data_IF_173177740222
#
_entry.id   IF_173177740222
#
_cell.length_a   1.000
_cell.length_b   1.000
_cell.length_c   1.000
_cell.angle_alpha   90.00
_cell.angle_beta   90.00
_cell.angle_gamma   90.00
#
_symmetry.space_group_name_H-M   'P 1'
#
loop_
_entity.id
_entity.type
_entity.pdbx_description
1 polymer ?
#
# COMPACT_ATOMS: atom_id res chain seq x y z
N UNK A 1 35.38 0.99 5.96
CA UNK A 1 34.50 0.93 6.85
C UNK A 1 33.42 1.97 6.10
N UNK A 2 32.30 2.30 5.74
CA UNK A 2 31.52 3.39 5.71
C UNK A 2 30.22 3.33 6.57
N UNK A 3 30.44 4.51 7.02
CA UNK A 3 29.60 4.30 8.03
C UNK A 3 27.93 4.81 8.02
N UNK A 4 27.18 4.42 8.43
CA UNK A 4 25.14 4.35 8.02
C UNK A 4 25.11 6.16 8.27
N UNK A 5 24.82 6.47 7.04
CA UNK A 5 24.73 7.92 7.29
C UNK A 5 23.13 7.58 7.25
N UNK A 6 22.26 8.21 8.58
CA UNK A 6 21.00 8.00 8.86
C UNK A 6 20.67 9.24 7.57
N UNK A 7 19.99 9.30 6.55
CA UNK A 7 18.93 10.21 6.40
C UNK A 7 17.78 10.16 6.46
N UNK A 8 16.69 10.88 6.24
CA UNK A 8 14.90 10.88 6.79
C UNK A 8 14.97 9.64 6.14
N UNK A 9 14.09 8.62 6.53
CA UNK A 9 13.73 7.30 5.65
C UNK A 9 12.90 7.71 5.52
N UNK A 10 12.35 8.32 4.52
CA UNK A 10 10.57 8.35 4.02
C UNK A 10 10.19 6.97 3.85
N UNK A 11 9.23 6.49 4.90
CA UNK A 11 8.61 5.47 5.07
C UNK A 11 7.13 5.64 6.15
N UNK A 12 6.34 4.66 5.41
CA UNK A 12 4.97 4.26 5.96
C UNK A 12 5.08 3.17 7.47
N UNK A 13 4.27 2.92 7.76
CA UNK A 13 3.87 1.63 8.52
C UNK A 13 2.13 1.90 8.56
N UNK A 14 1.57 0.91 7.40
CA UNK A 14 0.41 0.38 7.08
C UNK A 14 -0.06 -1.22 8.15
N UNK A 15 -1.06 -0.81 8.92
CA UNK A 15 -1.34 -2.04 9.75
C UNK A 15 -2.40 -2.97 8.64
N UNK A 16 -2.00 -4.58 9.39
CA UNK A 16 -3.41 -5.16 8.36
C UNK A 16 -4.73 -5.50 9.50
N UNK A 17 -5.28 -5.27 8.54
CA UNK A 17 -7.17 -5.30 9.12
C UNK A 17 -7.17 -6.90 9.65
N UNK A 18 -6.05 -7.63 9.32
CA UNK A 18 -6.99 -9.01 10.05
C UNK A 18 -5.61 -9.01 11.09
N UNK A 19 -5.23 -8.16 11.94
CA UNK A 19 -5.09 -8.44 13.03
C UNK A 19 -3.85 -8.78 13.50
N UNK A 20 -3.32 -9.52 14.45
CA UNK A 20 -2.44 -10.24 15.28
C UNK A 20 -0.86 -9.31 15.16
N UNK A 21 -0.67 -7.87 15.11
CA UNK A 21 0.50 -7.45 14.91
C UNK A 21 1.06 -7.64 13.64
N UNK A 22 0.15 -7.75 12.75
CA UNK A 22 0.77 -7.58 11.59
C UNK A 22 1.04 -6.31 10.50
N UNK A 23 1.68 -5.74 9.98
CA UNK A 23 2.33 -4.62 9.24
C UNK A 23 2.87 -4.82 8.19
N UNK A 24 2.53 -3.77 7.21
CA UNK A 24 3.28 -3.88 5.97
C UNK A 24 4.53 -2.34 6.44
N UNK A 25 5.65 -2.66 6.48
CA UNK A 25 6.44 -1.54 6.52
C UNK A 25 7.26 -1.09 5.27
N UNK A 26 7.42 0.50 4.95
CA UNK A 26 7.85 0.81 3.32
C UNK A 26 8.70 1.95 3.95
N UNK A 27 10.47 1.57 3.08
CA UNK A 27 11.23 2.13 3.47
C UNK A 27 11.68 2.28 2.53
N UNK A 28 11.86 3.76 1.71
CA UNK A 28 13.08 4.56 0.82
C UNK A 28 14.70 4.28 1.39
N UNK A 29 15.44 4.07 0.35
CA UNK A 29 17.12 3.43 0.46
C UNK A 29 17.16 4.58 -0.70
N UNK A 30 17.27 5.68 -0.75
CA UNK A 30 17.82 6.85 -1.85
C UNK A 30 18.86 6.34 -2.10
N UNK A 31 20.33 6.22 -1.77
CA UNK A 31 21.50 5.80 -2.21
C UNK A 31 21.47 4.48 -3.28
N UNK A 32 20.31 3.57 -3.25
CA UNK A 32 20.32 2.16 -3.54
C UNK A 32 19.28 2.79 -4.76
N UNK A 33 18.74 3.07 -4.65
CA UNK A 33 17.39 3.81 -5.88
C UNK A 33 16.26 2.39 -5.49
N UNK A 34 16.19 2.07 -4.06
CA UNK A 34 15.18 1.25 -3.73
C UNK A 34 14.38 1.42 -2.42
N UNK A 35 12.84 0.86 -2.97
CA UNK A 35 11.45 0.95 -1.97
C UNK A 35 11.39 -0.57 -1.40
N UNK A 36 11.52 -0.39 0.29
CA UNK A 36 11.98 -1.85 0.84
C UNK A 36 10.26 -2.09 1.28
N UNK A 37 9.61 -3.18 0.91
CA UNK A 37 8.50 -3.42 1.38
C UNK A 37 8.49 -4.70 2.32
N UNK A 38 8.18 -4.55 3.74
CA UNK A 38 8.42 -5.69 4.24
C UNK A 38 7.20 -6.12 5.19
N UNK A 39 7.28 -7.16 5.31
CA UNK A 39 5.81 -7.72 5.75
C UNK A 39 6.49 -8.38 7.60
N UNK A 40 5.41 -7.75 8.60
CA UNK A 40 6.09 -8.10 9.90
C UNK A 40 5.06 -8.49 10.73
N UNK A 41 5.21 -9.87 11.41
CA UNK A 41 4.18 -10.09 12.27
C UNK A 41 4.93 -9.67 13.89
N UNK A 42 4.39 -9.00 14.97
CA UNK A 42 4.90 -9.00 16.39
C UNK A 42 5.94 -8.07 16.12
N UNK A 43 7.41 -8.33 15.94
CA UNK A 43 8.65 -7.85 15.61
C UNK A 43 9.48 -8.93 14.66
N UNK A 44 9.12 -9.87 14.30
CA UNK A 44 9.41 -10.37 13.60
C UNK A 44 9.22 -10.19 12.13
N UNK A 45 10.37 -10.11 11.25
CA UNK A 45 9.88 -9.59 9.28
C UNK A 45 10.09 -10.85 8.89
N UNK A 46 8.70 -11.19 8.33
CA UNK A 46 8.12 -12.52 8.07
C UNK A 46 8.35 -12.60 6.36
N UNK A 47 8.87 -11.67 5.88
CA UNK A 47 8.98 -11.12 4.44
C UNK A 47 9.55 -10.03 3.78
N UNK A 48 10.35 -9.97 2.63
CA UNK A 48 10.61 -8.46 2.25
C UNK A 48 10.61 -8.85 0.32
N UNK A 49 10.09 -7.71 0.07
CA UNK A 49 10.35 -7.28 -1.52
C UNK A 49 11.05 -5.87 -1.60
N UNK A 50 11.66 -5.69 -2.46
CA UNK A 50 12.85 -5.01 -2.93
C UNK A 50 12.10 -4.52 -4.76
N UNK A 51 11.55 -3.13 -4.22
CA UNK A 51 11.03 -2.71 -5.53
C UNK A 51 12.22 -1.54 -6.22
N UNK A 52 12.35 -1.20 -7.32
CA UNK A 52 13.10 -0.90 -7.67
C UNK A 52 12.41 0.74 -8.01
N UNK A 53 13.29 1.88 -8.16
CA UNK A 53 12.29 3.59 -7.68
C UNK A 53 12.12 3.95 -8.78
N UNK A 54 12.14 3.34 -9.67
CA UNK A 54 11.68 3.43 -11.38
C UNK A 54 10.63 2.77 -11.36
N UNK A 55 10.02 1.57 -10.96
CA UNK A 55 8.40 0.86 -10.90
C UNK A 55 8.05 1.26 -10.23
N UNK A 56 8.03 2.33 -8.98
CA UNK A 56 7.10 2.94 -7.84
C UNK A 56 6.13 3.65 -8.61
N UNK A 57 6.08 4.51 -9.70
CA UNK A 57 5.25 5.13 -10.58
C UNK A 57 4.08 3.54 -11.26
N UNK A 58 4.51 3.07 -11.53
CA UNK A 58 3.53 1.90 -12.15
C UNK A 58 3.00 1.17 -10.75
N UNK A 59 3.64 1.22 -9.48
CA UNK A 59 2.88 0.70 -8.30
C UNK A 59 2.05 1.58 -8.01
N UNK A 60 2.04 2.95 -8.31
CA UNK A 60 0.84 3.88 -8.03
C UNK A 60 -0.06 3.79 -8.57
N UNK A 61 0.26 3.74 -10.39
CA UNK A 61 -1.06 3.57 -10.61
C UNK A 61 -1.95 2.18 -10.77
N UNK A 62 -0.64 1.36 -10.31
CA UNK A 62 -1.92 0.14 -10.21
C UNK A 62 -2.88 0.33 -9.11
N UNK A 63 -2.29 0.86 -7.80
CA UNK A 63 -3.08 1.05 -6.36
C UNK A 63 -4.15 2.30 -6.69
N UNK A 64 -3.90 2.90 -7.75
CA UNK A 64 -4.87 3.90 -8.14
C UNK A 64 -6.25 3.51 -8.88
N UNK A 65 -5.89 2.88 -9.80
CA UNK A 65 -6.98 2.21 -10.74
C UNK A 65 -8.01 1.31 -9.90
N UNK A 66 -6.87 0.51 -8.92
CA UNK A 66 -7.83 -0.67 -8.08
C UNK A 66 -8.76 0.60 -7.11
N UNK A 67 -8.43 1.49 -6.92
CA UNK A 67 -9.10 2.51 -5.56
C UNK A 67 -10.24 3.25 -6.82
N UNK A 68 -9.83 3.41 -7.84
CA UNK A 68 -11.36 3.95 -8.83
C UNK A 68 -12.43 3.34 -8.72
N UNK A 69 -12.06 2.13 -9.27
CA UNK A 69 -13.00 0.62 -9.39
C UNK A 69 -13.75 0.28 -8.42
N UNK A 70 -13.01 0.46 -7.17
CA UNK A 70 -13.12 0.01 -5.94
C UNK A 70 -14.61 1.29 -5.58
N UNK A 71 -14.11 2.72 -5.84
CA UNK A 71 -15.24 3.89 -5.88
C UNK A 71 -16.48 3.49 -6.22
N UNK A 72 -16.06 3.17 -7.86
CA UNK A 72 -17.25 2.92 -8.74
C UNK A 72 -18.44 2.06 -8.87
N UNK A 73 -17.63 1.11 -7.79
CA UNK A 73 -18.13 -0.06 -7.41
C UNK A 73 -20.05 0.31 -6.14
N UNK A 74 -18.72 0.76 -5.21
CA UNK A 74 -19.07 1.69 -4.51
C UNK A 74 -20.30 2.59 -4.80
N UNK A 75 -20.53 3.72 -5.51
CA UNK A 75 -21.45 4.19 -5.94
C UNK A 75 -22.48 3.64 -6.88
N UNK A 76 -22.41 2.65 -7.50
CA UNK A 76 -23.21 2.16 -8.34
C UNK A 76 -24.44 1.03 -7.38
N UNK A 77 -23.59 0.79 -5.84
CA UNK A 77 -24.29 0.37 -4.95
C UNK A 77 -25.07 1.24 -4.48
N UNK A 78 -25.20 2.65 -4.17
CA UNK A 78 -25.88 3.65 -3.38
C UNK A 78 -26.49 3.93 -4.49
N UNK A 79 -26.63 4.16 -5.71
CA UNK A 79 -27.24 4.50 -6.48
C UNK A 79 -28.39 3.46 -6.90
N UNK A 80 -28.30 2.37 -7.26
CA UNK A 80 -29.20 1.47 -6.63
C UNK A 80 -30.02 1.22 -5.65
N UNK A 81 -29.45 1.45 -4.14
CA UNK A 81 -30.49 1.65 -3.14
C UNK A 81 -31.56 3.06 -3.37
N UNK A 82 -30.69 4.32 -3.44
CA UNK A 82 -31.30 4.86 -3.40
C UNK A 82 -32.31 5.54 -4.66
N UNK A 83 -32.35 4.89 -5.36
CA UNK A 83 -33.80 4.49 -6.65
C UNK A 83 -33.67 2.48 -6.39
N UNK A 84 -34.47 2.72 -5.52
CA UNK A 84 -35.71 1.24 -5.70
C UNK A 84 -36.53 1.28 -6.70
N UNK A 85 -36.59 0.18 -7.59
CA UNK A 85 -37.21 -0.29 -8.70
C UNK A 85 -38.40 0.73 -9.51
N UNK A 86 -38.66 1.64 -10.04
CA UNK A 86 -39.95 2.12 -10.56
C UNK A 86 -40.33 1.06 -11.49
N UNK A 87 -40.66 -0.18 -11.04
CA UNK A 87 -41.61 -1.69 -11.42
C UNK A 87 -42.72 -0.78 -10.92
N UNK A 88 -43.76 -0.40 -11.64
CA UNK A 88 -45.04 -0.58 -11.05
C UNK A 88 -45.57 -1.50 -13.16
#
# INVERSE_FOLDING_TARGET
MAQPRTLPRTGAVFLDPRGEDRSLRVTWHQESQLVVLSLWRDNVCAGTFRLAADEVPDLIALLRQGLDEAYDIARERVDRVVRPSQAG
#
